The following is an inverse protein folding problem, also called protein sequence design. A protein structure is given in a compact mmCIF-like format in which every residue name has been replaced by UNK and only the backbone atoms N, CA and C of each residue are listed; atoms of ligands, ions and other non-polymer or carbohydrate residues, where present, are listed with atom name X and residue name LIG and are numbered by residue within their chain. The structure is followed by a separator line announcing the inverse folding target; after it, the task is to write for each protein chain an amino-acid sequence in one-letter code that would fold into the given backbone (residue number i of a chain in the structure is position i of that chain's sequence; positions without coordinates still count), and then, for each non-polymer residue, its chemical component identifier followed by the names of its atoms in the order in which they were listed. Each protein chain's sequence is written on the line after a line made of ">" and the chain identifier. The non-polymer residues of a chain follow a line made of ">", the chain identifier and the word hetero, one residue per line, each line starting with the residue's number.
data_IF_165515871821
#
_entry.id   IF_165515871821
#
_cell.length_a   1.000
_cell.length_b   1.000
_cell.length_c   1.000
_cell.angle_alpha   90.00
_cell.angle_beta   90.00
_cell.angle_gamma   90.00
#
_symmetry.space_group_name_H-M   'P 1'
#
loop_
_entity.id
_entity.type
_entity.pdbx_description
1 polymer ?
#
# COMPACT_ATOMS: atom_id res chain seq x y z
N UNK A 1 1.85 12.52 -3.61
CA UNK A 1 2.28 11.87 -4.75
C UNK A 1 3.75 11.31 -3.97
N UNK A 2 4.43 9.87 -3.64
CA UNK A 2 5.45 9.71 -3.87
C UNK A 2 6.46 10.25 -4.58
N UNK A 3 7.54 10.67 -4.59
CA UNK A 3 8.61 11.41 -5.70
C UNK A 3 9.10 10.15 -6.29
N UNK A 4 9.24 9.10 -5.86
CA UNK A 4 9.48 7.51 -6.21
C UNK A 4 8.44 7.36 -7.50
N UNK A 5 7.28 8.07 -8.11
CA UNK A 5 6.69 7.88 -8.50
C UNK A 5 7.29 8.42 -10.36
N UNK A 6 8.19 9.31 -10.32
CA UNK A 6 8.83 10.06 -11.16
C UNK A 6 8.31 11.05 -12.13
N UNK A 7 7.37 11.60 -11.43
CA UNK A 7 6.14 13.09 -11.67
C UNK A 7 6.95 14.24 -12.53
N UNK A 8 8.74 13.96 -12.56
CA UNK A 8 9.19 15.10 -12.84
C UNK A 8 10.11 15.10 -14.29
N UNK A 9 10.24 13.96 -15.16
CA UNK A 9 10.73 13.39 -16.52
C UNK A 9 10.40 13.50 -17.25
N UNK A 10 9.90 13.48 -18.24
CA UNK A 10 9.39 13.19 -19.84
C UNK A 10 9.33 11.64 -20.19
N UNK A 11 8.68 10.51 -19.57
CA UNK A 11 9.00 9.71 -20.64
C UNK A 11 8.49 9.03 -21.72
N UNK A 12 9.42 8.07 -21.98
CA UNK A 12 8.69 8.08 -23.37
C UNK A 12 7.17 7.07 -23.38
N UNK A 13 7.38 6.85 -24.81
CA UNK A 13 5.89 5.77 -24.32
C UNK A 13 5.85 4.63 -24.15
N UNK A 14 7.30 4.15 -24.41
CA UNK A 14 7.41 2.42 -24.48
C UNK A 14 7.45 2.53 -22.89
N UNK A 15 8.05 3.40 -22.18
CA UNK A 15 8.27 3.59 -20.65
C UNK A 15 6.91 3.94 -19.79
N UNK A 16 6.26 4.51 -20.76
CA UNK A 16 4.33 4.70 -19.62
C UNK A 16 3.73 3.38 -20.22
N UNK A 17 4.03 2.85 -21.15
CA UNK A 17 3.31 1.58 -21.24
C UNK A 17 3.80 0.38 -20.41
N UNK A 18 4.92 0.05 -20.42
CA UNK A 18 5.24 -0.62 -18.83
C UNK A 18 5.13 -0.39 -18.04
N UNK A 19 4.81 0.72 -17.31
CA UNK A 19 4.33 1.29 -16.24
C UNK A 19 2.86 0.89 -15.81
N UNK A 20 1.72 1.33 -17.31
CA UNK A 20 0.48 1.03 -17.30
C UNK A 20 0.24 -0.64 -16.96
N UNK A 21 0.68 -1.51 -18.00
CA UNK A 21 0.98 -2.78 -17.64
C UNK A 21 1.26 -3.55 -16.40
N UNK A 22 2.13 -2.55 -15.74
CA UNK A 22 2.69 -2.89 -14.01
C UNK A 22 1.62 -2.73 -13.23
N UNK A 23 0.93 -1.57 -13.25
CA UNK A 23 -0.07 -1.02 -12.92
C UNK A 23 -1.31 -2.22 -12.61
N UNK A 24 -1.60 -2.40 -14.12
CA UNK A 24 -2.60 -3.04 -14.61
C UNK A 24 -2.45 -4.99 -13.55
N UNK A 25 -1.11 -5.51 -13.85
CA UNK A 25 -0.83 -6.53 -13.14
C UNK A 25 -0.65 -6.58 -11.39
N UNK A 26 -0.64 -5.23 -11.45
CA UNK A 26 -0.41 -5.34 -9.78
C UNK A 26 -1.65 -4.73 -9.35
N UNK A 27 -2.68 -4.45 -9.79
CA UNK A 27 -5.06 -4.32 -9.61
C UNK A 27 -4.61 -6.26 -9.64
N UNK A 28 -4.78 -6.76 -10.77
CA UNK A 28 -4.91 -8.25 -11.02
C UNK A 28 -4.42 -8.67 -9.94
N UNK A 29 -3.24 -8.80 -9.78
CA UNK A 29 -2.83 -9.89 -8.50
C UNK A 29 -3.50 -8.59 -6.67
N UNK A 30 -3.44 -7.69 -6.64
CA UNK A 30 -4.23 -7.33 -5.54
C UNK A 30 -5.92 -7.60 -5.19
N UNK A 31 -6.63 -8.33 -6.25
CA UNK A 31 -7.93 -8.79 -6.38
C UNK A 31 -8.11 -9.89 -6.21
N UNK A 32 -7.10 -10.95 -6.62
CA UNK A 32 -7.14 -11.82 -6.31
C UNK A 32 -6.27 -12.74 -5.21
N UNK A 33 -5.92 -11.34 -4.49
CA UNK A 33 -5.51 -11.24 -3.31
C UNK A 33 -7.24 -11.59 -2.24
N UNK A 34 -7.17 -10.40 -2.31
CA UNK A 34 -8.56 -10.16 -1.91
C UNK A 34 -9.65 -10.96 -2.48
N UNK A 35 -9.89 -11.56 -3.32
CA UNK A 35 -10.92 -13.20 -3.31
C UNK A 35 -10.14 -13.91 -2.73
N UNK A 36 -9.04 -14.40 -2.45
CA UNK A 36 -8.66 -15.56 -1.40
C UNK A 36 -9.03 -14.64 -0.17
N UNK A 37 -8.62 -14.11 0.36
CA UNK A 37 -8.84 -13.29 1.58
C UNK A 37 -10.53 -13.47 2.12
N UNK A 38 -11.15 -13.44 1.25
CA UNK A 38 -12.81 -13.98 1.49
C UNK A 38 -12.76 -15.38 2.27
N UNK A 39 -12.44 -16.48 1.59
CA UNK A 39 -12.23 -17.78 2.74
C UNK A 39 -11.66 -17.84 3.21
N UNK A 40 -11.45 -16.92 4.56
CA UNK A 40 -10.99 -17.06 6.13
C UNK A 40 -12.21 -16.31 6.27
N UNK A 41 -11.88 -16.27 7.52
CA UNK A 41 -12.99 -16.12 8.56
C UNK A 41 -12.03 -15.19 10.09
N UNK A 42 -12.67 -14.43 10.51
CA UNK A 42 -12.01 -13.35 11.68
C UNK A 42 -12.41 -12.52 12.37
N UNK A 43 -12.67 -12.43 13.73
CA UNK A 43 -13.11 -12.57 14.92
C UNK A 43 -13.81 -10.44 14.69
N UNK A 44 -14.91 -10.47 14.79
CA UNK A 44 -15.65 -8.78 15.30
C UNK A 44 -14.63 -8.00 15.87
N UNK A 45 -13.48 -8.23 16.63
CA UNK A 45 -12.70 -7.98 17.63
C UNK A 45 -11.67 -7.22 17.24
N UNK A 46 -10.82 -8.43 16.13
CA UNK A 46 -9.79 -8.52 15.63
C UNK A 46 -10.01 -7.45 14.48
N UNK A 47 -11.16 -7.72 13.84
CA UNK A 47 -11.18 -6.26 12.75
C UNK A 47 -11.19 -5.45 13.20
N UNK A 48 -12.07 -5.15 14.29
CA UNK A 48 -12.19 -3.45 14.70
C UNK A 48 -10.46 -3.03 15.16
N UNK A 49 -9.84 -3.60 15.68
CA UNK A 49 -8.38 -3.37 16.03
C UNK A 49 -7.43 -2.91 14.63
N UNK A 50 -7.45 -3.76 13.40
CA UNK A 50 -7.41 -3.14 12.80
C UNK A 50 -7.48 -2.13 12.01
N UNK A 51 -8.84 -1.83 12.52
CA UNK A 51 -9.38 -0.53 11.14
C UNK A 51 -8.96 0.36 12.45
N UNK A 52 -9.08 0.24 13.54
CA UNK A 52 -8.15 1.57 14.44
C UNK A 52 -6.98 1.76 14.09
N UNK A 53 -6.30 0.31 14.56
CA UNK A 53 -4.51 0.41 13.77
C UNK A 53 -4.36 1.32 12.59
N UNK A 54 -5.16 1.13 11.55
CA UNK A 54 -5.02 1.52 10.71
C UNK A 54 -5.34 3.51 10.65
N UNK A 55 -6.22 4.01 11.66
CA UNK A 55 -6.13 5.11 11.54
C UNK A 55 -5.13 5.56 12.39
N UNK A 56 -4.27 4.90 13.13
CA UNK A 56 -2.69 5.11 13.70
C UNK A 56 -2.34 5.02 12.83
N UNK A 57 -1.60 4.09 11.46
CA UNK A 57 -1.25 3.61 10.72
C UNK A 57 -0.96 5.19 9.61
N UNK A 58 -2.21 5.72 9.66
CA UNK A 58 -1.88 6.79 8.74
C UNK A 58 -1.26 8.12 9.27
N UNK A 59 -1.42 8.24 10.62
CA UNK A 59 -0.75 8.97 11.40
C UNK A 59 1.20 8.93 11.01
N UNK A 60 0.97 7.70 10.97
CA UNK A 60 2.63 6.58 10.93
C UNK A 60 2.81 6.69 9.18
N UNK A 61 2.60 6.66 8.70
CA UNK A 61 2.60 6.96 6.94
C UNK A 61 3.05 8.25 6.50
N UNK A 62 2.03 9.20 7.19
CA UNK A 62 2.16 10.68 6.91
C UNK A 62 3.47 10.86 7.21
N UNK A 63 3.92 10.59 8.59
CA UNK A 63 5.54 11.15 8.89
C UNK A 63 6.62 10.10 8.16
N UNK A 64 6.28 9.20 7.96
CA UNK A 64 7.43 8.04 7.18
C UNK A 64 7.39 9.09 5.75
N UNK A 65 6.67 9.49 5.47
CA UNK A 65 6.39 9.59 3.23
C UNK A 65 6.98 11.20 3.73
N UNK A 66 6.60 12.34 4.79
CA UNK A 66 7.65 13.53 5.11
C UNK A 66 9.42 13.04 5.01
N UNK A 67 8.97 12.43 6.04
CA UNK A 67 10.94 11.83 6.08
C UNK A 67 11.47 11.57 4.57
N UNK A 68 11.06 10.76 3.85
CA UNK A 68 10.56 10.11 2.20
C UNK A 68 11.32 11.02 1.46
N UNK A 69 10.44 12.07 1.54
CA UNK A 69 10.34 13.42 0.98
C UNK A 69 11.34 13.72 0.70
N UNK A 70 12.14 14.11 2.42
CA UNK A 70 12.95 15.19 2.69
C UNK A 70 14.30 14.34 2.41
N UNK A 71 14.27 13.24 2.59
CA UNK A 71 15.76 12.19 2.50
C UNK A 71 15.59 12.06 0.32
N UNK A 72 14.28 12.10 -0.12
CA UNK A 72 14.41 12.44 -1.53
C UNK A 72 15.06 13.53 -1.90
N UNK A 73 15.08 14.39 -1.64
CA UNK A 73 15.65 16.08 -1.77
C UNK A 73 16.62 16.09 -1.50
N UNK A 74 17.51 15.21 -0.54
CA UNK A 74 18.77 14.99 -0.27
C UNK A 74 19.53 13.83 -0.97
N UNK A 75 18.96 13.78 -1.73
CA UNK A 75 19.75 12.47 -2.69
C UNK A 75 19.58 10.95 -2.47
N UNK A 76 19.14 10.34 -1.24
CA UNK A 76 18.96 9.31 -0.18
C UNK A 76 17.65 8.73 -0.24
N UNK A 77 17.20 8.11 -1.39
CA UNK A 77 15.93 6.58 -1.63
C UNK A 77 15.66 6.25 -0.70
N UNK A 78 16.56 5.78 0.52
CA UNK A 78 16.40 4.52 1.20
C UNK A 78 15.04 4.76 1.97
N UNK A 79 15.00 5.94 2.39
CA UNK A 79 13.49 6.66 3.67
C UNK A 79 12.51 6.43 2.46
N UNK A 80 12.15 6.83 0.99
CA UNK A 80 11.22 6.58 0.56
C UNK A 80 10.82 5.20 0.41
N UNK A 81 11.55 4.39 -0.29
CA UNK A 81 11.54 2.58 -0.44
C UNK A 81 10.98 2.42 0.74
N UNK A 82 11.29 2.32 2.24
CA UNK A 82 11.04 2.03 3.29
C UNK A 82 9.47 2.19 3.40
N UNK A 83 9.00 3.71 3.47
CA UNK A 83 7.71 4.25 3.01
C UNK A 83 6.77 4.05 2.13
N UNK A 84 7.54 3.46 1.13
CA UNK A 84 6.40 2.70 0.31
C UNK A 84 6.12 0.96 0.69
N UNK A 85 6.97 0.25 0.87
CA UNK A 85 7.18 -1.01 1.88
C UNK A 85 6.33 -1.51 2.77
N UNK A 86 6.19 -0.38 3.43
CA UNK A 86 5.02 -0.36 4.68
C UNK A 86 4.22 -0.24 4.28
N UNK A 87 3.95 1.13 3.33
CA UNK A 87 2.27 1.21 2.88
C UNK A 87 1.29 0.13 2.14
N UNK A 88 2.47 -0.66 1.11
CA UNK A 88 2.04 -1.88 0.79
C UNK A 88 1.69 -2.85 1.61
N UNK A 89 2.85 -3.07 2.34
CA UNK A 89 2.10 -4.09 3.61
C UNK A 89 1.12 -4.15 4.34
N UNK A 90 0.76 -2.56 4.68
CA UNK A 90 -0.20 -1.90 5.80
C UNK A 90 -1.53 -2.03 4.52
N UNK A 91 -1.58 -1.90 3.65
CA UNK A 91 -2.58 -1.98 2.70
C UNK A 91 -2.91 -3.47 2.23
N UNK A 92 -2.20 -4.49 2.14
CA UNK A 92 -2.80 -6.29 2.47
C UNK A 92 -3.09 -6.39 3.93
N UNK A 93 -2.44 -6.18 4.74
CA UNK A 93 -2.94 -6.50 5.98
C UNK A 93 -4.81 -5.62 6.41
N UNK A 94 -4.81 -4.25 6.11
CA UNK A 94 -5.91 -3.65 5.84
C UNK A 94 -6.90 -4.18 4.63
N UNK A 95 -6.45 -4.50 3.73
CA UNK A 95 -7.52 -5.62 2.74
C UNK A 95 -7.69 -7.22 3.50
N UNK A 96 -7.01 -7.74 3.71
CA UNK A 96 -7.34 -8.85 4.81
C UNK A 96 -8.31 -8.90 5.54
N UNK A 97 -7.84 -7.91 6.15
CA UNK A 97 -9.36 -7.86 7.82
C UNK A 97 -10.72 -7.12 6.88
N UNK A 98 -10.58 -6.50 5.84
CA UNK A 98 -11.62 -6.07 5.22
C UNK A 98 -12.40 -7.17 4.56
N UNK A 99 -11.62 -7.77 3.74
CA UNK A 99 -12.28 -9.07 2.72
C UNK A 99 -12.88 -10.27 3.39
N UNK A 100 -12.16 -10.55 4.39
CA UNK A 100 -12.51 -11.93 5.15
C UNK A 100 -13.93 -11.97 6.01
N UNK A 101 -14.43 -12.71 5.63
CA UNK A 101 -15.74 -13.17 6.63
C UNK A 101 -15.72 -12.76 8.05
N UNK A 102 -17.22 -12.35 8.88
CA UNK A 102 -16.84 -12.27 10.12
C UNK A 102 -17.02 -13.77 10.46
N UNK A 103 -16.43 -14.33 11.56
CA UNK A 103 -16.72 -15.23 12.29
C UNK A 103 -18.21 -15.20 12.93
N UNK A 104 -19.25 -16.24 12.77
CA UNK A 104 -20.30 -15.85 13.70
C UNK A 104 -19.74 -16.34 15.06
N UNK A 105 -20.33 -15.45 15.65
CA UNK A 105 -20.21 -15.55 17.02
C UNK A 105 -21.20 -16.17 17.56
#
# INVERSE_FOLDING_TARGET
>A
MLAVFGSGEPQSLATNLIYIVAIILAVYIFIKFCSWAKGFQMSGSVKKAIFILTGVALVGLNVLYAVGNAGVRAGNWNGAFIALAVAIAWVFVFAFALMSENKPE
#
